data_IF_759444117689
#
_entry.id   IF_759444117689
#
_cell.length_a   1.000
_cell.length_b   1.000
_cell.length_c   1.000
_cell.angle_alpha   90.00
_cell.angle_beta   90.00
_cell.angle_gamma   90.00
#
_symmetry.space_group_name_H-M   'P 1'
#
loop_
_entity.id
_entity.type
_entity.pdbx_description
1 polymer ?
#
# COMPACT_ATOMS: atom_id res chain seq x y z
N UNK A 1 -79.96 -12.37 -29.58
CA UNK A 1 -78.85 -11.58 -30.45
C UNK A 1 -77.12 -11.56 -30.50
N UNK A 2 -76.68 -11.73 -31.62
CA UNK A 2 -75.33 -12.26 -31.11
C UNK A 2 -74.29 -10.63 -30.98
N UNK A 3 -73.32 -10.90 -30.05
CA UNK A 3 -72.26 -10.40 -30.80
C UNK A 3 -71.31 -10.27 -29.52
N UNK A 4 -69.73 -10.85 -29.24
CA UNK A 4 -68.77 -10.38 -30.64
C UNK A 4 -67.50 -11.01 -29.47
N UNK A 5 -66.32 -11.98 -30.44
CA UNK A 5 -65.16 -11.96 -30.27
C UNK A 5 -64.23 -11.84 -29.25
N UNK A 6 -63.46 -12.44 -29.30
CA UNK A 6 -62.29 -12.99 -29.35
C UNK A 6 -60.96 -12.24 -28.72
N UNK A 7 -59.83 -13.34 -28.12
CA UNK A 7 -58.83 -13.80 -28.19
C UNK A 7 -58.09 -12.54 -27.42
N UNK A 8 -57.30 -12.19 -27.07
CA UNK A 8 -55.76 -12.05 -27.09
C UNK A 8 -54.59 -12.95 -25.92
N UNK A 9 -54.30 -14.25 -25.78
CA UNK A 9 -52.41 -14.22 -25.84
C UNK A 9 -52.10 -13.82 -24.08
N UNK A 10 -51.90 -15.19 -23.25
CA UNK A 10 -51.24 -15.25 -23.12
C UNK A 10 -49.09 -15.27 -23.69
N UNK A 11 -48.52 -14.00 -22.74
CA UNK A 11 -46.86 -14.64 -23.23
C UNK A 11 -46.36 -15.15 -22.39
N UNK A 12 -45.91 -16.53 -23.39
CA UNK A 12 -44.77 -17.43 -22.44
C UNK A 12 -43.64 -16.28 -23.03
N UNK A 13 -43.00 -15.92 -21.88
CA UNK A 13 -41.30 -15.43 -22.41
C UNK A 13 -40.62 -16.92 -22.34
N UNK A 14 -39.86 -17.06 -23.09
CA UNK A 14 -38.81 -18.26 -23.75
C UNK A 14 -37.90 -17.52 -23.17
N UNK A 15 -37.14 -18.68 -21.77
CA UNK A 15 -36.02 -18.26 -21.27
C UNK A 15 -34.77 -19.23 -22.50
N UNK A 16 -34.10 -18.22 -23.43
CA UNK A 16 -33.09 -18.63 -24.01
C UNK A 16 -31.71 -19.31 -22.47
N UNK A 17 -31.32 -20.76 -22.26
CA UNK A 17 -30.72 -21.10 -21.55
C UNK A 17 -29.09 -21.11 -22.55
N UNK A 18 -28.15 -20.16 -21.75
CA UNK A 18 -27.32 -20.45 -22.66
C UNK A 18 -26.12 -21.80 -22.27
N UNK A 19 -26.09 -22.38 -22.44
CA UNK A 19 -24.83 -23.46 -22.13
C UNK A 19 -23.58 -22.96 -21.94
N UNK A 20 -22.92 -23.13 -21.45
CA UNK A 20 -21.21 -23.19 -21.30
C UNK A 20 -20.54 -24.38 -20.74
N UNK A 21 -20.19 -24.52 -22.34
CA UNK A 21 -19.33 -26.29 -22.29
C UNK A 21 -18.04 -25.92 -21.23
N UNK A 22 -18.08 -27.08 -20.23
CA UNK A 22 -16.68 -26.98 -19.65
C UNK A 22 -15.77 -28.14 -20.53
N UNK A 23 -14.64 -27.76 -21.09
CA UNK A 23 -13.62 -28.21 -21.90
C UNK A 23 -12.59 -28.31 -20.94
N UNK A 24 -12.12 -29.49 -20.75
CA UNK A 24 -11.38 -30.55 -19.80
C UNK A 24 -10.17 -30.36 -20.60
N UNK A 25 -9.04 -29.17 -20.09
CA UNK A 25 -7.22 -29.59 -20.54
C UNK A 25 -6.99 -29.98 -19.54
N UNK A 26 -6.66 -31.52 -19.52
CA UNK A 26 -5.87 -31.96 -18.89
C UNK A 26 -4.27 -31.43 -19.14
N UNK A 27 -3.80 -30.85 -18.02
CA UNK A 27 -1.99 -30.47 -18.33
C UNK A 27 -1.44 -31.49 -17.10
N UNK A 28 -0.32 -32.32 -17.63
CA UNK A 28 0.20 -33.19 -17.00
C UNK A 28 1.11 -32.46 -16.01
N UNK A 29 1.46 -33.16 -14.87
CA UNK A 29 2.46 -32.54 -13.41
C UNK A 29 3.65 -32.76 -13.80
N UNK A 30 4.11 -31.42 -13.65
CA UNK A 30 5.68 -31.89 -13.18
C UNK A 30 5.61 -31.00 -11.76
N UNK A 31 6.26 -32.13 -11.03
CA UNK A 31 6.99 -32.24 -9.40
C UNK A 31 7.83 -30.71 -9.50
N UNK A 32 7.58 -29.89 -8.71
CA UNK A 32 8.19 -28.88 -8.08
C UNK A 32 8.86 -29.09 -6.86
N UNK A 33 9.54 -29.82 -6.62
CA UNK A 33 10.59 -30.10 -5.58
C UNK A 33 11.77 -29.03 -5.54
N UNK A 34 11.65 -27.65 -5.33
CA UNK A 34 12.94 -27.06 -4.66
C UNK A 34 12.13 -25.65 -4.20
N UNK A 35 12.46 -26.10 -2.73
CA UNK A 35 12.50 -25.07 -1.75
C UNK A 35 13.45 -23.91 -2.07
N UNK A 36 12.73 -22.96 -2.59
CA UNK A 36 12.99 -21.46 -3.34
C UNK A 36 12.90 -20.62 -2.00
N UNK A 37 13.90 -20.22 -0.39
CA UNK A 37 13.30 -19.45 -0.25
C UNK A 37 13.18 -17.77 -1.32
N UNK A 38 11.97 -17.32 -1.47
CA UNK A 38 11.59 -16.45 -1.83
C UNK A 38 12.17 -15.45 -1.55
N UNK A 39 13.54 -14.92 -1.72
CA UNK A 39 13.69 -13.37 -1.11
C UNK A 39 13.29 -12.30 -1.75
N UNK A 40 12.56 -11.85 -1.27
CA UNK A 40 11.02 -11.32 -1.16
C UNK A 40 11.16 -9.99 -1.78
N UNK A 41 11.06 -9.70 -3.13
CA UNK A 41 12.14 -8.99 -4.03
C UNK A 41 12.05 -7.23 -3.19
N UNK A 42 12.72 -6.42 -3.05
CA UNK A 42 12.71 -5.29 -2.08
C UNK A 42 11.42 -4.11 -3.35
N UNK A 43 10.94 -3.75 -2.72
CA UNK A 43 9.83 -2.87 -2.90
C UNK A 43 10.67 -1.38 -3.34
N UNK A 44 11.12 -0.84 -4.46
CA UNK A 44 11.79 0.37 -4.54
C UNK A 44 11.05 0.93 -4.51
N UNK A 45 10.16 1.22 -4.06
CA UNK A 45 9.19 2.42 -3.74
C UNK A 45 9.26 2.61 -2.58
N UNK A 46 9.27 1.98 -1.72
CA UNK A 46 9.02 1.76 -0.28
C UNK A 46 10.05 3.16 0.66
N UNK A 47 9.32 4.30 1.41
CA UNK A 47 10.23 5.36 1.74
C UNK A 47 11.04 4.75 2.85
N UNK A 48 12.64 4.73 3.04
CA UNK A 48 13.35 4.15 3.95
C UNK A 48 14.00 5.41 4.76
N UNK A 49 14.28 5.10 6.30
CA UNK A 49 14.97 6.10 6.77
C UNK A 49 15.89 5.28 7.20
N UNK A 50 17.00 5.69 7.99
CA UNK A 50 17.86 7.50 7.31
C UNK A 50 17.81 7.40 5.85
N UNK A 51 18.17 8.22 5.17
CA UNK A 51 18.77 8.31 4.23
C UNK A 51 19.96 9.44 4.56
N UNK A 52 21.05 9.23 3.27
CA UNK A 52 22.38 9.87 3.26
C UNK A 52 22.74 10.95 1.92
N UNK A 53 23.50 11.89 2.15
CA UNK A 53 23.16 12.70 1.03
C UNK A 53 24.47 11.84 0.16
N UNK A 54 24.18 11.82 -0.95
CA UNK A 54 24.90 11.53 -1.77
C UNK A 54 25.32 12.36 -2.78
N UNK A 55 26.50 13.07 -3.59
CA UNK A 55 26.53 14.03 -4.47
C UNK A 55 26.90 13.12 -6.03
N UNK A 56 25.99 13.45 -6.85
CA UNK A 56 26.10 12.61 -7.81
C UNK A 56 25.44 14.01 -9.05
N UNK A 57 26.52 14.52 -9.94
CA UNK A 57 26.66 15.04 -10.64
C UNK A 57 26.03 17.38 -10.43
N UNK A 58 26.54 17.18 -8.59
CA UNK A 58 26.35 18.43 -8.34
C UNK A 58 25.50 19.19 -8.24
N UNK A 59 24.23 17.88 -7.76
CA UNK A 59 23.16 18.07 -6.70
C UNK A 59 23.22 16.96 -5.66
N UNK A 60 22.24 17.55 -5.04
CA UNK A 60 22.14 16.63 -3.68
C UNK A 60 20.95 15.87 -4.40
N UNK A 61 21.59 14.56 -3.82
CA UNK A 61 20.90 13.00 -4.08
C UNK A 61 20.78 12.20 -2.54
N UNK A 62 19.67 12.12 -2.12
CA UNK A 62 19.53 11.44 -0.99
C UNK A 62 19.04 9.64 -1.57
N UNK A 63 20.06 8.95 -0.78
CA UNK A 63 19.96 7.19 -0.90
C UNK A 63 19.79 7.04 0.52
N UNK A 64 19.04 5.40 0.72
CA UNK A 64 18.74 5.10 2.10
C UNK A 64 19.77 4.14 2.52
N UNK A 65 20.55 5.04 3.71
CA UNK A 65 21.62 4.40 4.62
C UNK A 65 21.53 2.77 4.77
N UNK A 66 23.15 2.02 5.02
CA UNK A 66 22.98 0.77 5.36
C UNK A 66 22.16 0.42 6.62
N UNK A 67 21.81 1.05 7.37
CA UNK A 67 20.85 0.78 8.74
C UNK A 67 19.10 1.29 8.49
N UNK A 68 19.11 1.93 6.99
CA UNK A 68 18.09 1.90 6.70
C UNK A 68 16.81 1.04 6.68
N UNK A 69 15.78 1.47 7.45
CA UNK A 69 14.44 0.45 7.57
C UNK A 69 13.11 0.86 6.55
N UNK A 70 12.10 -0.04 6.41
CA UNK A 70 11.28 0.68 5.45
C UNK A 70 10.21 1.15 6.29
N UNK A 71 10.03 2.54 5.93
CA UNK A 71 8.71 3.22 6.89
C UNK A 71 7.73 2.23 7.06
N UNK A 72 6.85 1.56 5.89
CA UNK A 72 5.80 1.01 6.10
C UNK A 72 5.44 0.61 7.25
N UNK A 73 7.13 -0.58 7.85
CA UNK A 73 7.01 -1.09 9.21
C UNK A 73 6.32 -0.47 10.23
N UNK A 74 6.37 0.75 10.23
CA UNK A 74 5.60 1.82 11.26
C UNK A 74 3.81 1.95 11.42
N UNK A 75 3.28 1.62 10.02
CA UNK A 75 1.97 1.77 10.04
C UNK A 75 0.89 0.16 11.03
N UNK A 76 -0.06 1.20 11.42
CA UNK A 76 -0.70 0.87 12.65
C UNK A 76 -0.33 0.34 14.13
N UNK A 77 1.24 1.07 14.58
CA UNK A 77 1.90 0.74 15.57
C UNK A 77 1.21 1.77 16.52
N UNK A 78 1.42 1.50 17.28
CA UNK A 78 1.26 2.93 18.90
C UNK A 78 2.37 3.93 18.62
N UNK A 79 2.49 5.11 18.52
CA UNK A 79 3.36 6.58 18.35
C UNK A 79 4.28 5.95 19.53
N UNK A 80 4.18 5.60 20.54
CA UNK A 80 5.70 5.32 21.35
C UNK A 80 5.89 4.02 21.06
N UNK A 81 5.49 3.32 20.29
CA UNK A 81 6.34 1.40 19.69
C UNK A 81 7.02 2.04 17.86
N UNK A 82 6.20 3.05 17.55
CA UNK A 82 6.91 3.51 16.10
C UNK A 82 7.77 4.35 16.59
N UNK A 83 7.65 5.16 17.41
CA UNK A 83 9.20 5.62 18.03
C UNK A 83 10.39 5.19 18.42
N UNK A 84 9.94 4.49 19.26
CA UNK A 84 11.02 3.24 19.60
C UNK A 84 11.70 2.17 18.44
N UNK A 85 10.83 1.87 17.52
CA UNK A 85 11.34 1.42 16.11
C UNK A 85 12.59 2.09 15.34
N UNK A 86 11.78 3.31 15.14
CA UNK A 86 12.35 4.47 14.74
C UNK A 86 13.56 4.60 15.01
N UNK A 87 13.83 5.16 16.27
CA UNK A 87 15.05 5.46 16.87
C UNK A 87 16.27 4.22 16.95
N UNK A 88 15.83 2.93 16.96
CA UNK A 88 16.71 1.82 16.86
C UNK A 88 17.42 1.92 15.51
N UNK A 89 17.04 2.99 14.20
CA UNK A 89 17.44 3.03 13.01
C UNK A 89 18.24 4.18 12.87
N UNK A 90 18.02 5.31 14.11
CA UNK A 90 18.40 6.77 14.08
C UNK A 90 17.68 7.62 13.54
N UNK A 91 16.64 7.53 13.69
CA UNK A 91 15.35 8.11 12.83
C UNK A 91 14.51 8.66 14.19
N UNK A 92 13.91 9.40 13.63
CA UNK A 92 12.87 10.55 14.75
C UNK A 92 11.71 10.61 13.85
N UNK A 93 10.32 10.50 14.71
CA UNK A 93 9.34 10.77 14.44
C UNK A 93 8.45 12.08 14.34
N UNK A 94 8.07 12.69 13.38
CA UNK A 94 7.20 13.76 13.33
C UNK A 94 6.24 13.36 13.08
N UNK A 95 5.41 14.09 14.13
CA UNK A 95 3.82 13.88 13.80
C UNK A 95 3.24 15.47 12.94
N UNK A 96 3.26 15.29 11.89
CA UNK A 96 2.54 16.04 10.89
C UNK A 96 0.93 16.46 10.77
N UNK A 97 0.61 15.56 11.35
CA UNK A 97 -0.78 15.57 11.22
C UNK A 97 -1.52 14.54 12.47
N UNK A 98 -2.21 14.59 13.68
CA UNK A 98 -3.22 14.19 14.67
C UNK A 98 -4.63 14.27 14.43
N UNK A 99 -5.47 13.27 14.51
CA UNK A 99 -6.74 13.14 14.15
C UNK A 99 -7.52 14.07 13.54
N UNK A 100 -6.87 14.15 12.22
CA UNK A 100 -7.10 15.31 11.03
C UNK A 100 -6.89 16.55 11.38
N UNK A 101 -6.10 17.11 12.06
CA UNK A 101 -5.34 18.15 12.55
C UNK A 101 -4.05 18.49 12.35
N UNK A 102 -3.77 19.15 11.61
CA UNK A 102 -2.15 19.34 11.11
C UNK A 102 -1.93 19.94 12.34
N UNK A 103 -0.17 19.23 12.88
CA UNK A 103 0.40 20.22 13.26
C UNK A 103 1.66 20.71 12.89
N UNK A 104 2.65 21.82 13.26
CA UNK A 104 3.52 22.21 13.40
C UNK A 104 4.74 21.52 12.82
N UNK A 105 4.95 21.75 11.95
CA UNK A 105 6.63 20.96 11.01
C UNK A 105 8.20 21.50 11.02
N UNK A 106 9.11 21.40 11.37
CA UNK A 106 10.22 21.83 11.06
C UNK A 106 10.09 22.24 9.75
N UNK A 107 10.88 23.11 9.31
CA UNK A 107 11.10 23.57 7.33
C UNK A 107 12.77 22.91 7.51
N UNK A 108 13.36 22.92 7.82
CA UNK A 108 15.15 21.73 7.35
C UNK A 108 14.64 20.93 7.15
N UNK A 109 15.53 20.47 5.99
CA UNK A 109 15.86 19.01 5.52
C UNK A 109 16.74 18.41 6.53
N UNK A 110 16.09 17.11 7.17
CA UNK A 110 17.00 16.09 7.51
C UNK A 110 16.69 14.94 7.25
N UNK A 111 17.20 14.12 6.91
CA UNK A 111 17.47 12.94 6.31
C UNK A 111 16.98 11.96 7.34
N UNK A 112 16.96 12.04 8.52
CA UNK A 112 17.02 11.32 9.39
C UNK A 112 14.92 11.43 9.95
N UNK A 113 14.28 12.09 9.48
CA UNK A 113 13.50 12.38 10.40
C UNK A 113 12.55 11.54 9.26
N UNK A 114 11.36 11.19 10.00
CA UNK A 114 9.85 10.32 9.30
C UNK A 114 9.23 10.98 9.30
N UNK A 115 8.03 12.12 8.83
CA UNK A 115 7.06 12.33 8.92
C UNK A 115 5.47 11.61 8.60
N UNK A 116 4.81 11.36 9.70
CA UNK A 116 3.66 10.49 9.74
C UNK A 116 2.25 11.41 10.28
N UNK A 117 1.13 10.57 9.85
CA UNK A 117 0.04 11.01 10.68
C UNK A 117 -0.63 10.08 11.23
N UNK A 118 -0.96 10.45 12.79
CA UNK A 118 -1.66 9.08 13.58
C UNK A 118 -3.22 9.79 13.43
N UNK A 119 -3.98 8.65 13.56
CA UNK A 119 -5.16 8.47 13.99
C UNK A 119 -5.70 7.74 14.96
N UNK A 120 -5.86 8.01 15.95
CA UNK A 120 -6.54 7.31 17.21
C UNK A 120 -4.85 6.51 18.10
N UNK A 121 -3.92 7.38 18.22
CA UNK A 121 -2.89 6.70 18.71
C UNK A 121 -2.27 5.90 17.70
N UNK A 122 -2.59 5.83 16.92
CA UNK A 122 -1.91 4.64 15.68
C UNK A 122 -1.20 5.41 14.57
N UNK A 123 0.54 5.06 14.36
CA UNK A 123 0.78 5.53 12.63
C UNK A 123 -0.60 5.18 11.83
N UNK A 124 -0.87 5.90 10.88
CA UNK A 124 -2.22 5.74 9.98
C UNK A 124 -1.53 6.01 8.74
N UNK A 125 -0.67 6.70 8.68
CA UNK A 125 0.23 6.97 7.17
C UNK A 125 2.00 7.58 7.66
N UNK A 126 2.80 7.33 6.41
CA UNK A 126 3.70 7.60 6.00
C UNK A 126 3.56 9.18 5.11
N UNK A 127 4.06 10.02 5.85
CA UNK A 127 3.85 11.44 4.49
C UNK A 127 4.57 11.57 3.58
N UNK A 128 6.32 11.60 4.59
CA UNK A 128 7.87 10.85 3.83
C UNK A 128 9.08 11.06 4.84
N UNK A 129 9.89 11.01 4.28
CA UNK A 129 11.30 11.34 5.08
C UNK A 129 11.97 12.15 4.48
N UNK A 130 12.59 12.95 5.55
CA UNK A 130 13.98 14.07 4.93
C UNK A 130 13.20 15.44 4.92
N UNK A 131 11.61 15.43 5.16
CA UNK A 131 11.18 17.14 4.98
C UNK A 131 12.09 18.27 4.00
N UNK A 132 11.50 19.23 3.94
CA UNK A 132 11.73 20.32 3.05
C UNK A 132 10.17 20.05 2.00
N UNK A 133 9.43 21.18 2.00
CA UNK A 133 8.89 21.79 0.72
C UNK A 133 9.31 22.07 -0.26
#
# INVERSE_FOLDING_TARGET
MSGQRVHRRLLSVAAATVSITVGALALAGCSDDSGEATAKGRDLTALQCPMVETEQNGLDQYRPAKNAFDTAELLGLELAEAREKAARHNCEIIVSREDDKSRPVPIEIDPTRIYVYIAHGVVSQIEGVGGGL
#
